data_IF_532704759438
#
_entry.id   IF_532704759438
#
_cell.length_a   1.000
_cell.length_b   1.000
_cell.length_c   1.000
_cell.angle_alpha   90.00
_cell.angle_beta   90.00
_cell.angle_gamma   90.00
#
_symmetry.space_group_name_H-M   'P 1'
#
loop_
_entity.id
_entity.type
_entity.pdbx_description
1 polymer ?
#
# COMPACT_ATOMS: atom_id res chain seq x y z
N UNK A 1 56.12 -5.29 41.79
CA UNK A 1 55.23 -6.47 42.75
C UNK A 1 54.50 -6.01 43.44
N UNK A 2 53.27 -6.59 43.06
CA UNK A 2 51.51 -6.13 44.40
C UNK A 2 50.28 -7.76 44.10
N UNK A 3 51.28 -8.47 44.83
CA UNK A 3 49.74 -9.85 45.27
C UNK A 3 48.18 -8.70 45.52
N UNK A 4 47.27 -9.50 45.00
CA UNK A 4 47.30 -10.88 44.86
C UNK A 4 45.83 -11.56 44.40
N UNK A 5 45.90 -12.94 44.14
CA UNK A 5 44.58 -14.08 43.52
C UNK A 5 44.29 -14.54 44.91
N UNK A 6 42.60 -14.34 45.15
CA UNK A 6 41.83 -15.38 46.04
C UNK A 6 40.41 -14.83 45.76
N UNK A 7 39.48 -14.86 45.01
CA UNK A 7 38.05 -16.13 45.41
C UNK A 7 37.59 -15.76 46.33
N UNK A 8 35.92 -15.93 46.23
CA UNK A 8 35.02 -17.26 46.59
C UNK A 8 33.30 -16.32 45.71
N UNK A 9 32.97 -16.68 45.14
CA UNK A 9 31.85 -18.04 44.70
C UNK A 9 30.03 -17.19 45.77
N UNK A 10 29.38 -17.21 44.40
CA UNK A 10 28.15 -17.65 44.55
C UNK A 10 27.01 -17.01 45.16
N UNK A 11 25.74 -16.87 44.90
CA UNK A 11 24.62 -16.20 45.04
C UNK A 11 24.21 -14.71 45.02
N UNK A 12 23.67 -14.12 43.91
CA UNK A 12 22.12 -14.67 43.50
C UNK A 12 21.88 -15.24 42.15
N UNK A 13 21.82 -16.13 41.94
CA UNK A 13 20.03 -16.73 41.19
C UNK A 13 19.26 -16.29 41.91
N UNK A 14 18.34 -15.05 41.34
CA UNK A 14 16.92 -14.52 41.00
C UNK A 14 16.69 -13.17 40.62
N UNK A 15 16.75 -12.94 39.59
CA UNK A 15 15.88 -11.87 38.92
C UNK A 15 15.02 -12.95 37.88
N UNK A 16 14.03 -13.74 37.95
CA UNK A 16 13.06 -14.03 37.18
C UNK A 16 12.75 -13.50 35.82
N UNK A 17 13.16 -14.72 35.02
CA UNK A 17 12.32 -14.72 33.38
C UNK A 17 11.05 -14.46 33.70
N UNK A 18 10.47 -12.84 33.66
CA UNK A 18 8.86 -12.89 32.96
C UNK A 18 8.79 -12.76 31.87
N UNK A 19 8.98 -14.14 31.78
CA UNK A 19 8.42 -14.46 30.57
C UNK A 19 6.73 -13.77 30.05
N UNK A 20 6.16 -12.86 29.56
CA UNK A 20 4.92 -12.13 29.63
C UNK A 20 4.14 -13.62 28.24
N UNK A 21 3.41 -14.39 28.85
CA UNK A 21 2.58 -15.10 28.38
C UNK A 21 1.43 -14.26 27.97
N UNK A 22 1.81 -13.67 26.71
CA UNK A 22 0.18 -13.58 25.77
C UNK A 22 -0.28 -14.34 25.66
N UNK A 23 -1.55 -14.11 26.17
CA UNK A 23 -2.76 -14.81 25.98
C UNK A 23 -3.57 -14.67 24.56
N UNK A 24 -3.10 -15.49 24.18
CA UNK A 24 -3.57 -15.80 22.91
C UNK A 24 -5.44 -15.65 23.42
N UNK A 25 -6.36 -14.75 23.20
CA UNK A 25 -7.55 -15.07 23.35
C UNK A 25 -7.91 -15.12 22.36
N UNK A 26 -8.15 -16.88 21.84
CA UNK A 26 -8.39 -17.54 20.64
C UNK A 26 -10.11 -17.32 21.28
N UNK A 27 -11.38 -16.14 20.83
CA UNK A 27 -12.37 -16.67 21.24
C UNK A 27 -13.10 -17.91 20.09
N UNK A 28 -13.04 -19.18 21.19
CA UNK A 28 -14.05 -20.05 20.65
C UNK A 28 -15.60 -19.74 20.61
N UNK A 29 -15.48 -19.45 19.50
CA UNK A 29 -17.38 -19.26 19.61
C UNK A 29 -18.05 -20.43 18.34
N UNK A 30 -17.98 -21.63 19.29
CA UNK A 30 -18.08 -23.12 18.90
C UNK A 30 -20.17 -23.05 18.76
N UNK A 31 -20.87 -22.98 17.78
CA UNK A 31 -22.01 -23.52 17.82
C UNK A 31 -21.63 -24.45 16.70
N UNK A 32 -21.47 -25.67 16.75
CA UNK A 32 -22.30 -26.67 15.43
C UNK A 32 -23.38 -26.93 15.36
N UNK A 33 -23.71 -27.42 14.48
CA UNK A 33 -23.79 -27.93 13.28
C UNK A 33 -24.56 -27.26 11.80
N UNK A 34 -25.10 -27.46 10.99
CA UNK A 34 -24.60 -28.72 10.31
C UNK A 34 -24.68 -28.12 8.10
N UNK A 35 -23.88 -28.96 7.67
CA UNK A 35 -24.26 -29.02 6.23
C UNK A 35 -24.14 -28.29 5.34
N UNK A 36 -23.96 -27.47 4.80
CA UNK A 36 -23.69 -27.13 3.06
C UNK A 36 -23.10 -26.08 2.26
N UNK A 37 -22.00 -26.32 1.46
CA UNK A 37 -21.37 -25.27 0.42
C UNK A 37 -21.17 -23.64 0.25
N UNK A 38 -19.67 -24.09 1.11
CA UNK A 38 -19.36 -22.25 0.66
C UNK A 38 -20.26 -20.94 0.62
N UNK A 39 -19.48 -20.21 1.52
CA UNK A 39 -19.01 -19.14 1.87
C UNK A 39 -20.04 -18.09 1.03
N UNK A 40 -20.94 -17.62 0.95
CA UNK A 40 -21.25 -15.75 0.95
C UNK A 40 -20.56 -15.29 2.07
N UNK A 41 -19.99 -14.26 1.90
CA UNK A 41 -20.03 -12.54 2.15
C UNK A 41 -19.18 -11.96 1.79
N UNK A 42 -20.18 -10.59 1.58
CA UNK A 42 -19.68 -9.31 1.02
C UNK A 42 -19.02 -8.43 0.27
N UNK A 43 -19.29 -8.66 -0.61
CA UNK A 43 -19.58 -7.03 -1.53
C UNK A 43 -20.22 -6.19 -1.79
N UNK A 44 -20.80 -5.73 -0.54
CA UNK A 44 -21.66 -4.78 -0.25
C UNK A 44 -21.46 -3.69 0.69
N UNK A 45 -20.47 -3.15 0.84
CA UNK A 45 -20.38 -1.92 1.34
C UNK A 45 -18.94 -1.07 0.92
N UNK A 46 -18.66 -1.43 -0.35
CA UNK A 46 -17.15 -0.59 -0.78
C UNK A 46 -18.35 0.61 -1.83
N UNK A 47 -17.65 2.23 -1.46
CA UNK A 47 -18.34 2.97 -2.22
C UNK A 47 -18.30 2.77 -3.39
N UNK A 48 -19.58 3.17 -4.20
CA UNK A 48 -19.32 3.02 -5.81
C UNK A 48 -18.02 3.96 -6.25
N UNK A 49 -17.16 4.56 -5.54
CA UNK A 49 -16.21 5.62 -5.64
C UNK A 49 -15.02 4.82 -6.45
N UNK A 50 -14.89 3.31 -5.67
CA UNK A 50 -13.76 2.65 -5.50
C UNK A 50 -13.59 1.82 -7.35
N UNK A 51 -14.73 1.10 -7.08
CA UNK A 51 -14.99 0.61 -8.44
C UNK A 51 -14.57 1.43 -9.87
N UNK A 52 -15.41 2.76 -9.59
CA UNK A 52 -14.61 4.11 -10.52
C UNK A 52 -13.11 4.28 -10.63
N UNK A 53 -12.39 3.85 -9.58
CA UNK A 53 -10.89 4.16 -9.75
C UNK A 53 -10.44 2.93 -10.07
N UNK A 54 -10.53 1.96 -10.03
CA UNK A 54 -10.16 0.73 -10.48
C UNK A 54 -9.98 0.38 -12.22
N UNK A 55 -10.94 1.79 -12.37
CA UNK A 55 -10.95 1.44 -14.09
C UNK A 55 -10.69 2.58 -14.52
N UNK A 56 -9.64 3.67 -14.21
CA UNK A 56 -9.38 4.84 -13.97
C UNK A 56 -8.33 4.93 -14.86
N UNK A 57 -7.92 5.33 -16.19
CA UNK A 57 -6.72 5.33 -16.48
C UNK A 57 -5.88 6.72 -17.11
N UNK A 58 -4.88 6.90 -17.46
CA UNK A 58 -3.94 7.87 -18.20
C UNK A 58 -3.02 7.44 -19.01
N UNK A 59 -2.70 8.38 -19.97
CA UNK A 59 -2.05 8.40 -21.04
C UNK A 59 -0.71 8.92 -21.05
N UNK A 60 0.46 8.67 -20.79
CA UNK A 60 1.96 8.81 -21.33
C UNK A 60 2.23 9.39 -22.35
N UNK A 61 2.86 10.52 -22.55
CA UNK A 61 3.54 10.16 -24.65
C UNK A 61 5.09 10.23 -23.72
N UNK A 62 5.50 9.16 -24.57
CA UNK A 62 7.29 9.09 -24.28
C UNK A 62 7.72 9.77 -25.92
N UNK A 63 7.27 10.58 -26.39
CA UNK A 63 7.65 10.86 -27.90
C UNK A 63 8.00 9.45 -28.79
N UNK A 64 8.00 10.99 -30.16
CA UNK A 64 8.37 9.70 -31.03
C UNK A 64 7.49 8.61 -31.88
N UNK A 65 6.03 8.31 -31.78
CA UNK A 65 5.05 7.95 -31.71
C UNK A 65 4.79 6.62 -30.76
N UNK A 66 5.56 6.88 -29.67
CA UNK A 66 5.23 6.47 -28.48
C UNK A 66 4.32 6.96 -27.55
N UNK A 67 3.32 5.97 -26.43
CA UNK A 67 2.46 5.79 -25.79
C UNK A 67 2.57 5.25 -24.74
N UNK A 68 2.27 5.57 -23.58
CA UNK A 68 2.09 4.01 -22.59
C UNK A 68 0.67 4.40 -21.96
N UNK A 69 -0.26 3.37 -21.77
CA UNK A 69 -1.29 4.10 -21.36
C UNK A 69 -1.46 3.11 -19.77
N UNK A 70 -1.75 3.83 -18.72
CA UNK A 70 -1.31 3.55 -17.27
C UNK A 70 -2.90 3.34 -16.77
N UNK A 71 -3.43 1.92 -16.18
CA UNK A 71 -4.95 1.58 -16.31
C UNK A 71 -4.48 0.64 -14.69
N UNK A 72 -5.32 1.80 -13.61
CA UNK A 72 -5.03 0.97 -12.30
C UNK A 72 -5.67 -0.13 -12.53
N UNK A 73 -5.47 -1.05 -11.86
CA UNK A 73 -6.03 -2.43 -11.75
C UNK A 73 -6.20 -2.74 -10.22
N UNK A 74 -5.57 -2.23 -9.64
CA UNK A 74 -5.86 -2.33 -7.90
C UNK A 74 -5.33 -1.18 -7.07
N UNK A 75 -5.86 -0.89 -5.68
CA UNK A 75 -5.43 -0.03 -5.17
C UNK A 75 -5.92 -0.09 -3.84
N UNK A 76 -4.65 -0.02 -2.67
CA UNK A 76 -4.88 -0.46 -1.31
C UNK A 76 -4.39 0.97 -0.55
N UNK A 77 -5.16 1.71 0.29
CA UNK A 77 -4.78 2.15 1.67
C UNK A 77 -4.06 1.95 2.47
N UNK A 78 -3.05 2.70 2.43
CA UNK A 78 -2.20 2.68 3.82
C UNK A 78 -2.51 3.35 4.70
N UNK A 79 -2.14 3.58 5.91
CA UNK A 79 -2.41 4.90 7.21
C UNK A 79 -2.70 5.89 6.29
N UNK A 80 -1.34 6.49 6.01
CA UNK A 80 -1.33 7.57 4.95
C UNK A 80 -0.96 7.70 3.53
N UNK A 81 -1.02 6.72 3.01
CA UNK A 81 -0.70 6.73 1.51
C UNK A 81 -1.40 5.55 0.96
N UNK A 82 -1.31 5.49 -0.72
CA UNK A 82 -2.33 4.62 -1.67
C UNK A 82 -1.22 3.76 -2.13
N UNK A 83 -0.95 2.59 -2.16
CA UNK A 83 -0.43 1.66 -3.06
C UNK A 83 -1.39 1.19 -4.04
N UNK A 84 -0.73 1.79 -5.90
CA UNK A 84 -1.19 1.10 -7.02
C UNK A 84 -0.89 0.02 -7.65
N UNK A 85 -1.56 -0.71 -7.84
CA UNK A 85 -1.14 -1.52 -9.44
C UNK A 85 -1.28 -1.18 -10.50
N UNK A 86 -1.30 -1.09 -11.44
CA UNK A 86 -1.17 -0.39 -12.90
C UNK A 86 -0.88 -1.45 -13.68
N UNK A 87 -2.04 -1.93 -14.76
CA UNK A 87 -1.85 -2.53 -15.95
C UNK A 87 -1.18 -1.56 -16.87
N UNK A 88 0.01 -1.57 -17.54
CA UNK A 88 0.55 -0.59 -18.48
C UNK A 88 0.99 -0.98 -19.81
N UNK A 89 -0.08 -0.35 -20.84
CA UNK A 89 -0.11 -0.83 -22.23
C UNK A 89 1.13 -0.01 -22.76
N UNK A 90 2.47 -0.42 -23.65
CA UNK A 90 3.15 0.17 -24.60
C UNK A 90 2.57 0.40 -26.11
N UNK A 91 2.74 1.81 -26.50
CA UNK A 91 2.17 1.61 -27.91
C UNK A 91 3.31 2.00 -28.75
N UNK A 92 3.96 2.15 -30.03
CA UNK A 92 4.65 2.55 -30.71
C UNK A 92 4.10 2.39 -32.22
N UNK A 93 4.19 3.72 -32.62
CA UNK A 93 3.42 3.88 -34.29
C UNK A 93 2.12 3.52 -34.01
N UNK A 94 1.33 3.53 -33.10
CA UNK A 94 -0.07 3.06 -32.72
C UNK A 94 -0.13 1.38 -32.68
N UNK A 95 0.65 0.92 -32.48
CA UNK A 95 0.58 -0.50 -32.78
C UNK A 95 0.79 -0.78 -31.08
N UNK A 96 0.17 -1.63 -30.08
CA UNK A 96 0.72 -2.49 -28.77
C UNK A 96 1.93 -3.09 -29.28
N UNK A 97 2.90 -2.82 -28.43
CA UNK A 97 3.94 -3.47 -28.21
C UNK A 97 4.66 -4.12 -27.62
N UNK A 98 4.04 -3.69 -26.02
CA UNK A 98 4.78 -4.65 -25.04
C UNK A 98 2.79 -4.33 -23.82
N UNK A 99 2.96 -5.14 -22.80
CA UNK A 99 2.11 -5.06 -21.71
C UNK A 99 2.72 -5.91 -20.56
N UNK A 100 2.67 -5.21 -19.51
CA UNK A 100 3.43 -5.22 -17.71
C UNK A 100 2.83 -4.82 -16.51
N UNK A 101 2.92 -4.87 -15.78
CA UNK A 101 2.49 -4.23 -14.61
C UNK A 101 3.51 -3.55 -13.66
N UNK A 102 3.21 -2.55 -13.46
CA UNK A 102 3.73 -1.46 -12.36
C UNK A 102 3.48 -1.60 -11.32
N UNK A 103 3.86 -0.89 -9.96
CA UNK A 103 3.28 -0.91 -8.70
C UNK A 103 4.22 0.76 -8.35
N UNK A 104 3.15 1.72 -7.03
CA UNK A 104 3.41 2.83 -6.92
C UNK A 104 3.10 3.24 -5.85
N UNK A 105 3.87 3.53 -5.08
CA UNK A 105 2.79 4.24 -3.64
C UNK A 105 2.98 5.62 -3.60
N UNK A 106 2.02 6.27 -3.70
CA UNK A 106 1.88 7.60 -3.67
C UNK A 106 1.49 7.59 -1.89
N UNK A 107 2.85 9.00 -1.67
CA UNK A 107 2.64 9.95 -0.58
C UNK A 107 2.93 11.19 -0.46
N UNK A 108 1.85 11.60 0.64
CA UNK A 108 1.52 12.99 0.88
C UNK A 108 1.82 14.02 2.00
N UNK A 109 1.93 14.77 1.67
CA UNK A 109 2.45 15.77 2.60
C UNK A 109 1.26 16.14 3.45
N UNK A 110 1.67 17.08 4.87
CA UNK A 110 0.37 17.65 5.87
C UNK A 110 -0.84 18.11 4.95
N UNK A 111 -0.77 18.63 4.15
CA UNK A 111 -1.46 19.03 3.16
C UNK A 111 -2.35 18.11 1.94
N UNK A 112 -1.99 17.44 2.13
CA UNK A 112 -2.87 16.31 1.26
C UNK A 112 -2.72 16.70 0.12
N UNK A 113 -1.28 16.88 -0.24
CA UNK A 113 -0.48 17.04 -1.11
C UNK A 113 0.13 15.87 -1.90
N UNK A 114 0.19 15.58 -3.09
CA UNK A 114 1.41 14.51 -3.53
C UNK A 114 2.77 14.60 -3.02
N UNK A 115 3.46 14.20 -2.63
CA UNK A 115 4.90 14.51 -2.03
C UNK A 115 6.08 13.57 -3.24
N UNK A 116 5.08 12.45 -2.92
CA UNK A 116 6.35 11.54 -3.80
C UNK A 116 6.08 10.31 -4.10
N UNK A 117 6.05 10.21 -5.48
CA UNK A 117 5.21 8.13 -6.18
C UNK A 117 6.67 7.63 -5.81
N UNK A 118 6.47 6.70 -4.98
CA UNK A 118 7.43 5.39 -5.04
C UNK A 118 7.41 4.35 -5.57
N UNK A 119 8.24 4.38 -6.97
CA UNK A 119 8.10 2.77 -7.47
C UNK A 119 8.54 1.46 -6.20
N UNK A 120 8.81 0.28 -6.69
CA UNK A 120 9.06 -0.55 -6.14
C UNK A 120 10.69 -1.49 -5.34
N UNK A 121 11.32 0.28 -5.83
CA UNK A 121 12.77 0.22 -5.54
C UNK A 121 12.81 1.27 -4.42
N UNK A 122 11.86 2.14 -4.21
CA UNK A 122 11.41 2.65 -3.18
C UNK A 122 12.50 4.23 -3.63
N UNK A 123 12.73 4.54 -5.34
CA UNK A 123 12.50 5.62 -5.77
C UNK A 123 11.47 6.99 -6.14
N UNK A 124 11.80 8.01 -6.07
CA UNK A 124 10.38 8.94 -6.35
C UNK A 124 10.69 9.10 -7.95
N UNK A 125 9.40 8.22 -7.85
CA UNK A 125 8.95 8.76 -10.04
C UNK A 125 9.01 10.26 -10.31
N UNK A 126 8.65 10.80 -9.74
CA UNK A 126 8.60 12.28 -9.98
C UNK A 126 9.54 12.86 -10.26
N UNK A 127 10.51 12.39 -9.45
CA UNK A 127 12.56 13.23 -10.13
C UNK A 127 12.83 12.88 -11.35
N UNK A 128 12.30 11.78 -11.99
CA UNK A 128 12.61 11.31 -13.60
C UNK A 128 11.92 10.92 -14.58
N UNK A 129 10.63 10.77 -14.29
CA UNK A 129 9.27 11.31 -14.95
C UNK A 129 9.45 12.31 -15.58
N UNK A 130 9.27 12.26 -17.20
CA UNK A 130 9.44 13.34 -18.05
C UNK A 130 7.86 14.38 -17.51
N UNK A 131 7.85 15.70 -17.66
CA UNK A 131 6.86 16.95 -17.10
C UNK A 131 5.69 16.14 -17.49
N UNK A 132 4.73 15.47 -18.52
CA UNK A 132 3.40 15.41 -18.95
C UNK A 132 2.95 13.80 -17.77
N UNK A 133 4.31 13.41 -18.01
CA UNK A 133 4.36 12.31 -17.24
C UNK A 133 3.77 12.47 -15.33
N UNK A 134 4.74 12.94 -15.25
CA UNK A 134 4.71 13.62 -13.87
C UNK A 134 3.64 14.40 -13.26
N UNK A 135 2.76 15.40 -14.25
CA UNK A 135 1.70 16.05 -13.85
C UNK A 135 0.19 14.75 -14.01
N UNK A 136 0.54 14.23 -14.75
CA UNK A 136 -0.86 12.48 -14.76
C UNK A 136 -0.45 11.82 -13.30
N UNK A 137 0.46 11.37 -12.96
CA UNK A 137 0.69 10.95 -11.74
C UNK A 137 -0.09 11.26 -10.50
N UNK A 138 0.64 12.80 -10.24
CA UNK A 138 0.44 13.60 -9.30
C UNK A 138 -1.19 13.87 -9.77
N UNK A 139 -2.06 14.30 -10.99
CA UNK A 139 -3.43 14.74 -10.74
C UNK A 139 -4.13 12.71 -10.96
N UNK A 140 -3.51 12.24 -10.82
CA UNK A 140 -4.66 10.96 -10.36
C UNK A 140 -4.12 10.39 -9.12
N UNK A 141 -2.80 10.89 -8.22
CA UNK A 141 -2.60 11.05 -6.74
C UNK A 141 -4.01 11.76 -6.07
N UNK A 142 -4.13 13.33 -6.73
CA UNK A 142 -5.44 14.34 -6.43
C UNK A 142 -6.54 13.45 -6.51
N UNK A 143 -7.04 12.58 -7.43
CA UNK A 143 -8.23 11.98 -7.32
C UNK A 143 -8.34 10.40 -6.49
N UNK A 144 -6.84 10.22 -5.83
CA UNK A 144 -7.14 9.12 -4.94
C UNK A 144 -8.03 9.61 -3.24
N UNK A 145 -6.94 11.13 -3.25
CA UNK A 145 -7.85 11.37 -2.31
C UNK A 145 -8.67 11.95 -2.21
N UNK A 146 -9.69 12.34 -3.06
CA UNK A 146 -10.59 12.96 -3.45
C UNK A 146 -11.97 12.00 -3.33
N UNK A 147 -11.40 10.68 -3.98
CA UNK A 147 -12.13 9.62 -3.87
C UNK A 147 -12.00 8.57 -2.42
N UNK A 148 -11.11 8.71 -1.68
CA UNK A 148 -11.04 8.02 -0.86
C UNK A 148 -10.85 8.27 0.62
N UNK A 149 -10.42 9.67 0.79
CA UNK A 149 -10.66 10.58 1.76
C UNK A 149 -11.89 11.08 2.35
N UNK A 150 -13.27 11.42 2.17
CA UNK A 150 -14.26 11.53 2.02
C UNK A 150 -15.09 10.35 2.97
N UNK A 151 -14.55 9.59 2.83
CA UNK A 151 -14.40 8.42 3.22
C UNK A 151 -14.12 8.02 5.59
N UNK A 152 -12.91 9.05 5.01
CA UNK A 152 -11.88 9.07 6.46
C UNK A 152 -12.88 9.77 7.53
N UNK A 153 -13.92 11.03 6.83
CA UNK A 153 -14.21 12.15 8.30
C UNK A 153 -15.65 12.25 8.26
N UNK A 154 -16.36 11.07 7.81
CA UNK A 154 -17.87 11.21 8.23
C UNK A 154 -18.80 10.28 9.21
N UNK A 155 -17.36 10.42 10.12
CA UNK A 155 -17.33 9.74 11.48
C UNK A 155 -17.16 10.44 12.78
N UNK A 156 -17.46 11.89 12.40
CA UNK A 156 -17.54 12.30 13.94
C UNK A 156 -18.47 13.53 14.18
N UNK A 157 -19.99 13.25 14.29
CA UNK A 157 -20.85 14.53 14.76
C UNK A 157 -21.79 13.58 15.45
#
# INVERSE_FOLDING_TARGET
MRTGKIITIYLFLFFSAVLQKEVIAKQTFGILNDHNSAKDEIDQDRPKNLKQLKSKSFVVSCGGGCAMTYTATAIKQNSSSFKVRFKVEMYVNEGLTDTYTESYSFIYNAANNVDQVLDVKHKNALETLPVGARKSFIDFGKDLIKTYGVGADSKVL
#
